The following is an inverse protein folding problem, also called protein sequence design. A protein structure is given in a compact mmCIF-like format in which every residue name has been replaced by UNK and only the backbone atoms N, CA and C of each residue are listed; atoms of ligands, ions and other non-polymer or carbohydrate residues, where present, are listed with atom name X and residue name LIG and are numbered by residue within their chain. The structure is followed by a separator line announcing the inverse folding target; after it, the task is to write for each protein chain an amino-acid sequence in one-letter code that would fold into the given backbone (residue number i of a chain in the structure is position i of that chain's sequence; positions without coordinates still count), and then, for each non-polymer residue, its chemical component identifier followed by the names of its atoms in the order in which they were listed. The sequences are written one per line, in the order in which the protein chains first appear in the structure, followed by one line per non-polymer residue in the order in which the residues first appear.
data_IF_580682217894
#
_entry.id   IF_580682217894
#
_cell.length_a   1.000
_cell.length_b   1.000
_cell.length_c   1.000
_cell.angle_alpha   90.00
_cell.angle_beta   90.00
_cell.angle_gamma   90.00
#
_symmetry.space_group_name_H-M   'P 1'
#
loop_
_entity.id
_entity.type
_entity.pdbx_description
1 polymer ?
#
# COMPACT_ATOMS: atom_id res chain seq x y z
N UNK A 1 2.43 11.42 -2.97
CA UNK A 1 1.02 10.34 -3.93
C UNK A 1 0.41 10.77 -2.05
N UNK A 2 -0.97 11.07 -3.13
CA UNK A 2 -2.39 11.16 -1.87
C UNK A 2 -1.99 12.36 -0.95
N UNK A 3 -1.44 13.77 -1.59
CA UNK A 3 -0.71 15.09 -0.99
C UNK A 3 -1.44 15.97 -1.67
N UNK A 4 -2.53 15.82 -2.65
CA UNK A 4 -3.09 17.42 -3.00
C UNK A 4 -3.04 18.34 -2.90
N UNK A 5 -2.56 19.22 -1.54
CA UNK A 5 -2.02 20.44 -0.49
C UNK A 5 -0.97 20.46 -0.82
N UNK A 6 0.05 19.73 -0.92
CA UNK A 6 1.04 19.37 -0.51
C UNK A 6 1.64 19.77 0.46
N UNK A 7 1.07 19.20 1.52
CA UNK A 7 1.56 19.05 3.10
C UNK A 7 3.14 18.55 3.15
N UNK A 8 3.21 17.58 2.64
CA UNK A 8 4.90 17.45 2.97
C UNK A 8 5.75 18.09 2.09
N UNK A 9 5.26 18.83 1.15
CA UNK A 9 6.35 20.04 0.53
C UNK A 9 6.47 21.66 0.75
N UNK A 10 5.24 21.83 1.34
CA UNK A 10 5.09 23.33 2.58
C UNK A 10 5.09 23.17 3.64
N UNK A 11 3.84 22.40 4.43
CA UNK A 11 3.54 22.26 5.71
C UNK A 11 4.32 21.81 6.72
N UNK A 12 5.12 21.02 5.89
CA UNK A 12 6.15 19.80 6.74
C UNK A 12 7.37 20.64 6.87
N UNK A 13 7.94 21.39 5.86
CA UNK A 13 9.26 21.79 6.32
C UNK A 13 9.31 23.04 7.32
N UNK A 14 7.76 23.72 7.17
CA UNK A 14 8.02 25.19 8.07
C UNK A 14 7.97 24.53 9.56
N UNK A 15 7.31 23.02 9.59
CA UNK A 15 6.85 22.89 11.54
C UNK A 15 8.60 22.24 11.70
N UNK A 16 9.33 21.97 10.78
CA UNK A 16 11.01 21.57 10.59
C UNK A 16 11.64 22.35 11.44
N UNK A 17 11.42 23.63 10.73
CA UNK A 17 11.90 25.05 11.09
C UNK A 17 12.35 25.13 12.70
N UNK A 18 11.29 24.69 12.97
CA UNK A 18 10.72 25.45 14.40
C UNK A 18 11.26 23.94 15.67
N UNK A 19 11.54 22.93 14.80
CA UNK A 19 11.39 21.72 16.37
C UNK A 19 12.88 20.61 15.70
N UNK A 20 13.80 21.03 16.23
CA UNK A 20 15.05 20.07 15.88
C UNK A 20 15.18 18.94 15.77
N UNK A 21 15.09 18.19 16.80
CA UNK A 21 14.55 16.53 16.71
C UNK A 21 14.03 16.58 15.20
N UNK A 22 12.99 17.30 14.94
CA UNK A 22 11.99 16.69 13.63
C UNK A 22 13.34 17.03 12.57
N UNK A 23 13.83 18.34 12.28
CA UNK A 23 14.72 18.54 11.49
C UNK A 23 15.81 17.66 11.53
N UNK A 24 15.97 17.14 11.89
CA UNK A 24 17.03 16.12 12.01
C UNK A 24 16.66 15.09 11.41
N UNK A 25 15.28 14.65 11.82
CA UNK A 25 14.89 13.49 11.19
C UNK A 25 14.70 13.54 10.17
N UNK A 26 13.89 14.65 9.22
CA UNK A 26 13.44 15.06 8.12
C UNK A 26 15.20 15.09 7.26
N UNK A 27 16.31 15.73 7.46
CA UNK A 27 17.40 15.80 7.17
C UNK A 27 17.98 14.55 6.78
N UNK A 28 17.89 13.23 7.49
CA UNK A 28 17.82 11.82 7.53
C UNK A 28 17.72 11.49 5.99
N UNK A 29 16.21 11.44 5.44
CA UNK A 29 15.38 11.22 3.81
C UNK A 29 16.48 11.57 2.64
N UNK A 30 16.61 12.39 2.27
CA UNK A 30 18.10 12.93 1.19
C UNK A 30 19.01 12.01 1.77
N UNK A 31 19.64 11.79 3.19
CA UNK A 31 21.23 11.01 3.19
C UNK A 31 20.41 9.51 2.48
N UNK A 32 19.15 9.12 3.18
CA UNK A 32 18.98 7.63 3.32
C UNK A 32 18.99 7.62 1.31
N UNK A 33 18.36 8.57 0.67
CA UNK A 33 17.73 8.33 -0.96
C UNK A 33 19.74 8.51 -1.57
N UNK A 34 20.67 9.38 -0.87
CA UNK A 34 22.19 9.71 -1.54
C UNK A 34 22.81 8.35 -1.18
N UNK A 35 22.91 8.10 0.33
CA UNK A 35 23.82 6.52 0.03
C UNK A 35 23.32 5.66 -0.57
N UNK A 36 21.70 5.08 -1.53
CA UNK A 36 21.29 4.42 -2.53
C UNK A 36 22.18 4.64 -3.80
N UNK A 37 23.05 5.69 -3.99
CA UNK A 37 23.39 5.66 -4.88
C UNK A 37 24.85 5.03 -4.93
N UNK A 38 25.88 5.48 -3.92
CA UNK A 38 27.16 5.08 -3.85
C UNK A 38 27.46 3.25 -3.60
N UNK A 39 26.62 2.34 -3.54
CA UNK A 39 27.09 1.03 -3.52
C UNK A 39 27.22 0.67 -4.84
N UNK A 40 27.31 1.57 -6.05
CA UNK A 40 27.71 1.13 -7.49
C UNK A 40 29.30 1.54 -7.75
N UNK A 41 30.22 1.99 -6.23
CA UNK A 41 31.45 2.37 -6.19
C UNK A 41 32.22 2.57 -5.37
N UNK A 42 33.47 1.05 -5.51
CA UNK A 42 33.85 0.93 -3.80
C UNK A 42 33.61 0.43 -2.73
N UNK A 43 34.22 -0.68 -2.75
CA UNK A 43 34.01 -1.69 -1.31
C UNK A 43 34.97 -0.80 -0.33
N UNK A 44 34.60 0.84 0.65
CA UNK A 44 35.17 0.65 1.64
C UNK A 44 33.98 0.42 2.79
N UNK A 45 34.00 -0.10 3.77
CA UNK A 45 33.83 -0.30 4.86
C UNK A 45 33.43 0.59 5.78
N UNK A 46 32.12 1.14 4.97
CA UNK A 46 30.91 2.57 5.41
C UNK A 46 30.46 1.83 6.73
N UNK A 47 31.26 1.97 7.83
CA UNK A 47 30.36 1.64 9.26
C UNK A 47 29.33 1.52 9.79
N UNK A 48 28.47 -0.06 9.41
CA UNK A 48 27.61 -0.34 9.54
C UNK A 48 26.46 0.78 10.78
N UNK A 49 25.92 1.95 9.93
CA UNK A 49 24.92 2.28 10.43
C UNK A 49 23.79 1.88 10.32
N UNK A 50 24.04 0.21 10.25
CA UNK A 50 22.57 -0.60 10.86
C UNK A 50 21.96 -0.61 11.60
N UNK A 51 21.05 0.32 12.44
CA UNK A 51 20.32 0.49 13.21
C UNK A 51 19.66 1.78 12.64
N UNK A 52 18.10 1.76 12.36
CA UNK A 52 17.04 2.80 13.39
C UNK A 52 18.09 3.11 14.59
N UNK A 53 18.44 4.71 14.46
CA UNK A 53 19.50 5.20 15.63
C UNK A 53 18.89 4.79 16.94
N UNK A 54 19.85 4.98 17.83
CA UNK A 54 19.00 4.80 19.39
C UNK A 54 18.31 6.22 19.41
N UNK A 55 17.84 6.98 18.43
CA UNK A 55 16.54 7.57 18.77
C UNK A 55 15.45 6.57 18.52
N UNK A 56 15.17 5.83 18.27
CA UNK A 56 13.86 4.86 18.35
C UNK A 56 13.95 4.21 19.74
N UNK A 57 15.11 4.06 20.44
CA UNK A 57 15.40 3.97 21.74
C UNK A 57 15.01 4.52 22.75
N UNK A 58 15.51 5.88 22.38
CA UNK A 58 15.77 6.84 23.54
C UNK A 58 14.44 7.39 23.78
N UNK A 59 13.77 7.11 22.76
CA UNK A 59 12.15 7.75 22.77
C UNK A 59 11.11 6.72 23.97
N UNK A 60 11.89 5.50 24.66
CA UNK A 60 11.48 5.16 25.86
C UNK A 60 10.95 5.23 27.18
N UNK A 61 11.60 6.50 27.03
CA UNK A 61 12.12 6.41 29.09
C UNK A 61 11.23 7.85 29.40
N UNK A 62 10.73 9.12 28.56
CA UNK A 62 10.48 10.29 28.89
C UNK A 62 9.13 10.34 28.83
N UNK A 63 8.84 9.42 30.22
CA UNK A 63 7.49 9.32 30.66
C UNK A 63 6.81 10.65 30.66
N UNK A 64 7.04 11.80 30.90
CA UNK A 64 7.07 13.22 31.20
C UNK A 64 6.76 14.10 30.22
N UNK A 65 5.10 14.13 30.17
CA UNK A 65 4.57 15.74 29.52
C UNK A 65 4.53 15.59 27.84
N UNK A 66 4.00 15.70 27.28
CA UNK A 66 3.87 15.89 25.69
C UNK A 66 3.73 17.40 25.02
N UNK A 67 3.82 18.25 24.84
CA UNK A 67 3.43 19.33 24.04
C UNK A 67 3.00 19.14 22.63
N UNK A 68 4.55 18.17 22.07
CA UNK A 68 4.32 18.50 20.89
C UNK A 68 3.84 16.94 20.07
N UNK A 69 3.08 16.71 19.68
CA UNK A 69 2.59 15.42 19.20
C UNK A 69 2.68 15.75 17.84
N UNK A 70 2.63 16.03 17.25
CA UNK A 70 2.67 16.87 15.73
C UNK A 70 4.58 16.17 15.21
N UNK A 71 5.54 16.90 16.02
CA UNK A 71 6.82 16.93 15.97
C UNK A 71 7.12 15.43 16.46
N UNK A 72 6.63 14.69 17.52
CA UNK A 72 6.83 13.07 17.51
C UNK A 72 6.38 12.80 16.00
N UNK A 73 5.29 12.64 15.61
CA UNK A 73 4.57 11.97 14.68
C UNK A 73 5.55 12.41 12.85
N UNK A 74 6.01 13.39 13.29
CA UNK A 74 6.48 13.89 11.89
C UNK A 74 8.38 12.82 12.07
N UNK A 75 8.68 12.89 13.04
CA UNK A 75 9.80 12.19 13.71
C UNK A 75 10.34 10.72 13.29
N UNK A 76 9.04 10.10 13.68
CA UNK A 76 8.56 9.05 13.91
C UNK A 76 8.15 8.40 11.93
N UNK A 77 7.59 8.80 11.55
CA UNK A 77 7.50 9.06 9.98
C UNK A 77 8.25 9.04 9.50
N UNK A 78 9.24 9.68 9.54
CA UNK A 78 10.84 10.68 8.45
C UNK A 78 11.39 9.61 9.04
N UNK A 79 11.79 8.57 10.29
CA UNK A 79 12.80 7.92 10.44
C UNK A 79 11.88 6.30 9.64
N UNK A 80 10.86 5.90 9.61
CA UNK A 80 10.44 4.96 8.68
C UNK A 80 10.35 5.09 7.70
N UNK A 81 10.43 5.76 7.07
CA UNK A 81 10.12 6.22 5.45
C UNK A 81 11.88 5.76 5.22
N UNK A 82 12.91 6.52 5.98
CA UNK A 82 14.12 6.18 5.43
C UNK A 82 14.16 4.61 5.71
N UNK A 83 13.73 3.83 6.26
CA UNK A 83 14.09 2.54 6.87
C UNK A 83 13.70 2.15 5.54
N UNK A 84 12.54 2.19 4.82
CA UNK A 84 11.86 1.67 3.47
C UNK A 84 12.70 2.30 2.28
N UNK A 85 13.17 3.28 2.21
CA UNK A 85 14.06 3.68 0.90
C UNK A 85 15.56 3.23 1.04
N UNK A 86 16.22 3.01 2.43
CA UNK A 86 17.31 2.06 2.89
C UNK A 86 17.21 0.58 2.30
N UNK A 87 16.15 -0.10 2.64
CA UNK A 87 15.88 -1.21 2.69
C UNK A 87 14.70 -1.76 3.08
N UNK A 88 13.86 -1.96 1.38
CA UNK A 88 12.24 -2.03 1.65
C UNK A 88 11.79 -3.63 2.04
N UNK A 89 12.96 -4.70 1.70
CA UNK A 89 12.51 -6.12 2.44
C UNK A 89 12.66 -5.99 3.97
N UNK A 90 13.98 -5.46 4.41
CA UNK A 90 13.94 -5.38 5.79
C UNK A 90 12.57 -4.71 6.68
N UNK A 91 12.77 -3.74 5.89
CA UNK A 91 11.34 -2.69 6.44
C UNK A 91 10.26 -3.57 6.67
N UNK A 92 9.78 -4.13 5.25
CA UNK A 92 8.71 -4.88 5.39
C UNK A 92 8.60 -6.10 6.96
N UNK A 93 9.73 -6.86 6.92
CA UNK A 93 9.97 -7.85 8.14
C UNK A 93 10.00 -7.01 9.53
N UNK A 94 10.55 -5.55 9.93
CA UNK A 94 10.45 -4.88 11.11
C UNK A 94 8.56 -5.05 11.55
N UNK A 95 8.76 -4.91 12.86
CA UNK A 95 7.52 -4.71 13.57
C UNK A 95 7.71 -3.72 13.92
N UNK A 96 6.67 -2.78 14.01
CA UNK A 96 6.87 -1.52 14.82
C UNK A 96 6.46 -1.69 16.26
N UNK A 97 7.42 -0.82 16.73
CA UNK A 97 6.95 -0.94 18.68
C UNK A 97 5.76 0.07 18.37
N UNK A 98 5.05 -0.51 19.67
CA UNK A 98 3.77 -0.80 20.50
C UNK A 98 3.46 1.06 20.58
N UNK A 99 4.64 1.77 21.01
CA UNK A 99 4.67 3.14 21.01
C UNK A 99 4.55 3.82 19.44
N UNK A 100 4.78 3.40 18.39
CA UNK A 100 4.30 3.87 17.25
C UNK A 100 2.82 3.56 16.65
N UNK A 101 2.32 1.92 17.02
CA UNK A 101 1.15 1.82 17.19
C UNK A 101 -0.35 2.73 18.02
N UNK A 102 0.77 3.31 19.41
CA UNK A 102 -0.58 3.53 19.91
C UNK A 102 -0.47 5.22 19.30
N UNK A 103 0.46 5.78 18.79
CA UNK A 103 0.82 7.02 17.85
C UNK A 103 -0.22 6.95 16.64
N UNK A 104 -0.26 6.30 16.10
CA UNK A 104 -1.14 6.06 14.86
C UNK A 104 -2.33 5.77 15.16
N UNK A 105 -2.57 5.01 16.55
CA UNK A 105 -3.76 5.14 16.89
C UNK A 105 -4.73 6.38 17.51
N UNK A 106 -3.77 7.19 17.64
CA UNK A 106 -4.02 8.48 17.94
C UNK A 106 -4.59 9.56 16.77
N UNK A 107 -3.50 9.38 15.96
CA UNK A 107 -3.92 10.25 14.44
C UNK A 107 -4.83 9.28 13.64
N UNK A 108 -6.10 8.37 14.04
CA UNK A 108 -6.44 7.84 13.46
C UNK A 108 -8.00 8.98 13.50
N UNK A 109 -7.80 9.78 14.95
CA UNK A 109 -8.89 10.41 15.10
C UNK A 109 -8.49 11.91 13.89
N UNK A 110 -7.74 12.09 13.55
CA UNK A 110 -7.53 13.20 13.01
C UNK A 110 -7.56 12.87 10.72
N UNK A 111 -8.30 11.32 10.65
CA UNK A 111 -7.85 11.20 9.37
C UNK A 111 -8.71 11.67 8.78
N UNK A 112 -9.97 12.81 8.89
CA UNK A 112 -10.48 13.18 8.45
C UNK A 112 -10.61 14.72 8.11
N UNK A 113 -9.94 15.32 9.18
CA UNK A 113 -9.54 16.68 9.50
C UNK A 113 -8.72 17.31 8.31
N UNK A 114 -7.97 16.62 7.62
CA UNK A 114 -6.90 16.86 6.61
C UNK A 114 -5.70 17.95 6.83
N UNK A 115 -4.52 18.58 6.60
CA UNK A 115 -3.26 19.00 7.28
C UNK A 115 -2.70 18.25 7.44
N UNK A 116 -1.73 18.28 7.93
CA UNK A 116 -0.37 17.46 8.76
C UNK A 116 -0.83 16.79 8.95
N UNK A 117 -1.31 16.24 9.94
CA UNK A 117 -2.02 15.15 11.18
C UNK A 117 -2.30 13.92 10.39
N UNK A 118 -3.64 14.53 9.39
CA UNK A 118 -4.05 13.45 8.83
C UNK A 118 -3.35 13.19 7.22
N UNK A 119 -2.55 13.78 6.71
CA UNK A 119 -1.44 13.42 6.04
C UNK A 119 -0.38 12.31 6.70
N UNK A 120 0.22 12.36 7.86
CA UNK A 120 0.90 11.67 8.35
C UNK A 120 0.42 10.07 8.50
N UNK A 121 -1.00 10.53 9.00
CA UNK A 121 -1.80 8.70 9.42
C UNK A 121 -1.50 8.15 7.94
N UNK A 122 -2.29 9.20 6.86
CA UNK A 122 -2.54 7.89 5.37
C UNK A 122 -1.58 8.02 4.79
N UNK A 123 0.23 8.16 5.68
CA UNK A 123 1.17 7.97 5.21
C UNK A 123 1.87 6.43 5.98
N UNK A 124 1.14 6.85 7.60
CA UNK A 124 1.57 5.62 8.12
C UNK A 124 0.61 3.95 7.20
N UNK A 125 -0.81 4.55 7.20
CA UNK A 125 -1.46 3.54 6.72
C UNK A 125 -1.06 2.70 5.67
N UNK A 126 -0.46 3.10 4.50
CA UNK A 126 0.20 3.22 3.77
C UNK A 126 1.34 2.02 3.63
N UNK A 127 1.99 2.47 5.02
CA UNK A 127 3.68 1.81 4.88
C UNK A 127 3.14 0.33 5.35
N UNK A 128 2.17 0.46 6.59
CA UNK A 128 1.65 -0.72 7.38
C UNK A 128 0.95 -1.66 6.50
N UNK A 129 0.53 -1.40 5.03
CA UNK A 129 -0.46 -1.70 4.51
C UNK A 129 0.67 -2.40 3.55
N UNK A 130 2.08 -1.99 2.92
CA UNK A 130 2.79 -2.41 2.40
C UNK A 130 3.58 -3.12 3.00
N UNK A 131 3.54 -3.14 4.27
CA UNK A 131 4.29 -4.57 5.28
C UNK A 131 3.28 -5.63 4.79
N UNK A 132 1.68 -5.46 5.08
CA UNK A 132 1.30 -6.11 5.67
C UNK A 132 0.82 -6.94 4.33
N UNK A 133 0.16 -6.29 3.30
CA UNK A 133 0.83 -6.88 1.91
C UNK A 133 1.81 -7.84 1.56
N UNK A 134 3.03 -7.27 1.48
CA UNK A 134 4.60 -8.33 1.12
C UNK A 134 4.63 -9.31 1.86
N UNK A 135 3.93 -9.33 3.66
CA UNK A 135 3.97 -10.34 4.37
C UNK A 135 2.69 -11.71 4.27
N UNK A 136 1.90 -11.39 3.32
CA UNK A 136 0.72 -11.75 3.76
C UNK A 136 -0.19 -11.74 5.16
N UNK A 137 -0.57 -11.10 6.09
CA UNK A 137 -0.85 -10.72 7.15
C UNK A 137 -1.82 -9.51 7.33
N UNK A 138 -2.37 -9.78 8.30
CA UNK A 138 -3.44 -8.72 8.85
C UNK A 138 -2.76 -7.00 9.38
N UNK A 139 -3.23 -6.22 8.86
CA UNK A 139 -2.79 -5.21 9.52
C UNK A 139 -2.88 -5.16 11.02
N UNK A 140 -2.31 -4.17 11.59
CA UNK A 140 -1.58 -4.10 12.98
C UNK A 140 -2.11 -2.47 13.82
N UNK A 141 -2.77 -2.10 12.78
CA UNK A 141 -3.54 -0.40 13.29
C UNK A 141 -4.90 -0.65 13.11
N UNK A 142 -5.05 0.44 14.05
CA UNK A 142 -6.78 0.79 13.51
C UNK A 142 -6.99 1.66 12.40
N UNK A 143 -8.30 1.45 11.88
CA UNK A 143 -8.65 2.17 10.67
C UNK A 143 -9.93 2.65 10.68
N UNK A 144 -9.97 3.73 10.26
CA UNK A 144 -11.50 4.72 10.49
C UNK A 144 -12.61 3.62 9.61
N UNK A 145 -13.94 3.92 9.36
CA UNK A 145 -14.92 3.45 9.01
C UNK A 145 -14.79 3.81 7.52
N UNK A 146 -14.97 3.23 6.54
CA UNK A 146 -14.84 3.35 5.14
C UNK A 146 -16.16 4.66 4.54
N UNK A 147 -17.00 4.70 6.05
CA UNK A 147 -18.23 5.55 6.03
C UNK A 147 -17.43 7.25 5.60
N UNK A 148 -16.63 7.32 6.20
CA UNK A 148 -16.23 8.82 6.51
C UNK A 148 -15.46 9.33 4.91
N UNK A 149 -15.52 8.49 4.47
CA UNK A 149 -15.78 8.50 3.10
C UNK A 149 -16.07 8.41 1.88
N UNK A 150 -17.65 8.44 2.31
CA UNK A 150 -18.40 7.82 1.09
C UNK A 150 -19.75 9.32 0.66
N UNK A 151 -19.78 9.88 1.74
CA UNK A 151 -20.42 11.29 1.74
C UNK A 151 -19.84 12.59 1.80
N UNK A 152 -19.02 12.55 0.52
CA UNK A 152 -17.93 14.02 0.00
C UNK A 152 -19.54 15.02 0.66
N UNK A 153 -19.17 15.74 1.02
CA UNK A 153 -19.98 17.74 1.16
C UNK A 153 -19.47 18.24 0.26
N UNK A 154 -21.03 18.36 -0.50
CA UNK A 154 -21.03 18.68 -2.26
C UNK A 154 -19.85 20.28 -2.26
N UNK A 155 -19.75 20.93 -1.59
CA UNK A 155 -18.73 21.95 -1.49
C UNK A 155 -17.06 21.38 -1.10
N UNK A 156 -16.90 19.93 -1.38
CA UNK A 156 -15.38 19.47 -1.29
C UNK A 156 -14.85 20.12 -1.87
N UNK A 157 -13.41 20.31 -1.99
CA UNK A 157 -12.39 21.14 -3.12
C UNK A 157 -12.15 19.45 -3.87
N UNK A 158 -11.40 19.89 -4.66
CA UNK A 158 -11.19 18.75 -6.07
C UNK A 158 -9.97 18.34 -4.62
N UNK A 159 -8.96 18.58 -4.54
CA UNK A 159 -8.05 18.35 -3.55
C UNK A 159 -8.34 17.13 -2.68
N UNK A 160 -9.67 17.12 -1.57
CA UNK A 160 -10.19 16.71 -0.86
C UNK A 160 -10.74 15.35 -1.46
N UNK A 161 -11.38 15.74 -2.10
CA UNK A 161 -12.28 14.75 -3.23
C UNK A 161 -11.60 13.62 -3.86
N UNK A 162 -10.46 13.67 -4.33
CA UNK A 162 -9.23 13.13 -5.09
C UNK A 162 -8.78 12.05 -3.88
N UNK A 163 -8.17 12.55 -2.58
CA UNK A 163 -7.62 12.16 -1.58
C UNK A 163 -8.63 11.54 -0.79
N UNK A 164 -9.53 11.86 -0.73
CA UNK A 164 -10.84 10.28 0.11
C UNK A 164 -10.99 9.40 -0.72
N UNK A 165 -11.36 9.39 -2.29
CA UNK A 165 -11.51 8.46 -2.97
C UNK A 165 -10.30 7.20 -3.44
N UNK A 166 -9.03 8.28 -3.33
CA UNK A 166 -7.40 6.97 -2.50
C UNK A 166 -7.89 6.20 -1.56
N UNK A 167 -7.74 7.07 -0.47
CA UNK A 167 -8.14 6.58 1.12
C UNK A 167 -9.58 5.05 0.93
N UNK A 168 -10.20 5.96 0.37
CA UNK A 168 -11.31 4.54 0.19
C UNK A 168 -10.87 3.07 -0.18
N UNK A 169 -10.38 3.52 -1.40
CA UNK A 169 -9.85 2.07 -2.27
C UNK A 169 -8.54 1.39 -1.25
N UNK A 170 -8.08 2.26 -1.25
CA UNK A 170 -6.87 1.92 0.14
C UNK A 170 -7.63 1.13 1.53
N UNK A 171 -8.57 1.85 2.34
CA UNK A 171 -9.20 0.91 3.26
C UNK A 171 -9.37 -0.21 2.77
N UNK A 172 -10.36 -0.26 1.53
CA UNK A 172 -11.18 -1.61 1.14
C UNK A 172 -9.95 -2.78 1.05
N UNK A 173 -8.75 -2.00 0.22
CA UNK A 173 -7.72 -3.03 -0.06
C UNK A 173 -7.28 -3.76 1.49
N UNK A 174 -7.27 -2.86 2.64
CA UNK A 174 -6.90 -3.34 4.21
C UNK A 174 -7.85 -3.98 4.51
N UNK A 175 -9.06 -3.60 4.24
CA UNK A 175 -10.19 -4.93 4.82
C UNK A 175 -10.63 -6.08 4.05
N UNK A 176 -9.96 -5.72 3.07
CA UNK A 176 -10.09 -7.50 2.44
C UNK A 176 -8.52 -8.52 2.71
N UNK A 177 -7.76 -7.59 2.94
CA UNK A 177 -6.01 -8.31 3.69
C UNK A 177 -7.04 -8.72 5.01
N UNK A 178 -7.08 -8.31 5.45
CA UNK A 178 -7.76 -8.42 7.16
C UNK A 178 -8.94 -9.66 7.04
N UNK A 179 -9.40 -9.98 6.41
CA UNK A 179 -10.73 -10.97 5.72
C UNK A 179 -10.08 -11.88 5.30
N UNK A 180 -8.87 -11.99 4.60
CA UNK A 180 -7.69 -13.16 3.96
C UNK A 180 -7.00 -13.75 4.74
N UNK A 181 -6.47 -12.79 5.24
CA UNK A 181 -5.25 -13.25 6.44
C UNK A 181 -5.95 -12.52 8.15
N UNK A 182 -7.06 -13.49 8.73
CA UNK A 182 -7.60 -13.30 9.92
C UNK A 182 -6.61 -13.28 11.11
N UNK A 183 -6.20 -12.39 11.96
CA UNK A 183 -5.42 -12.27 13.20
C UNK A 183 -5.96 -13.98 14.19
N UNK A 184 -4.61 -14.51 14.37
CA UNK A 184 -5.16 -15.51 15.40
C UNK A 184 -5.89 -15.30 16.87
N UNK A 185 -7.02 -15.73 17.10
CA UNK A 185 -7.61 -15.10 17.68
C UNK A 185 -9.21 -14.32 17.39
N UNK A 186 -9.39 -14.11 16.60
CA UNK A 186 -10.05 -12.91 15.74
C UNK A 186 -11.55 -13.97 15.64
N UNK A 187 -11.50 -14.88 15.73
CA UNK A 187 -12.72 -15.97 15.21
C UNK A 187 -12.99 -16.77 15.95
N UNK A 188 -12.12 -16.41 17.54
CA UNK A 188 -13.21 -16.49 18.90
C UNK A 188 -14.00 -15.34 19.38
N UNK A 189 -15.30 -15.54 19.45
CA UNK A 189 -16.43 -14.72 20.17
C UNK A 189 -15.83 -13.23 20.38
N UNK A 190 -16.68 -12.22 19.82
CA UNK A 190 -16.45 -10.77 20.16
C UNK A 190 -17.40 -10.65 21.20
N UNK A 191 -16.32 -9.75 22.61
CA UNK A 191 -16.30 -9.98 23.96
C UNK A 191 -17.72 -9.30 24.25
N UNK A 192 -18.64 -8.62 23.67
CA UNK A 192 -19.93 -8.92 23.90
C UNK A 192 -20.88 -9.84 23.21
N UNK A 193 -20.93 -10.99 22.99
CA UNK A 193 -21.55 -12.09 22.59
C UNK A 193 -22.51 -11.61 21.57
N UNK A 194 -21.88 -10.88 20.92
CA UNK A 194 -22.70 -10.69 19.37
C UNK A 194 -22.45 -11.66 18.39
N UNK A 195 -23.26 -12.68 17.81
CA UNK A 195 -23.08 -13.16 16.46
C UNK A 195 -22.13 -12.76 15.52
N UNK A 196 -20.68 -13.64 15.20
CA UNK A 196 -20.06 -13.01 14.41
C UNK A 196 -20.85 -13.04 13.27
N UNK A 197 -20.48 -12.06 12.03
CA UNK A 197 -21.10 -12.06 10.56
C UNK A 197 -20.45 -13.15 10.08
N UNK A 198 -21.82 -13.89 9.28
CA UNK A 198 -21.18 -15.38 8.27
C UNK A 198 -19.99 -14.70 7.45
N UNK A 199 -19.09 -15.60 7.47
CA UNK A 199 -17.43 -15.30 6.40
C UNK A 199 -18.24 -14.78 4.87
N UNK A 200 -19.53 -15.55 4.13
CA UNK A 200 -20.15 -15.32 3.28
C UNK A 200 -20.46 -13.85 2.95
N UNK A 201 -21.08 -14.04 4.48
CA UNK A 201 -21.67 -12.41 3.97
C UNK A 201 -20.98 -11.39 4.15
N UNK A 202 -19.54 -11.23 4.56
CA UNK A 202 -18.44 -10.46 4.68
C UNK A 202 -17.73 -10.23 3.74
N UNK A 203 -17.81 -11.61 2.88
CA UNK A 203 -17.36 -11.56 1.72
C UNK A 203 -17.75 -10.53 0.71
N UNK A 204 -19.13 -11.03 0.79
CA UNK A 204 -20.36 -10.01 -0.20
C UNK A 204 -20.20 -8.84 -0.07
N UNK A 205 -20.05 -8.52 1.35
CA UNK A 205 -19.95 -7.06 1.62
C UNK A 205 -18.88 -6.37 0.86
N UNK A 206 -17.67 -6.58 0.73
CA UNK A 206 -16.46 -6.26 0.56
C UNK A 206 -16.38 -6.27 -0.99
N UNK A 207 -16.85 -7.35 -1.57
CA UNK A 207 -17.34 -7.29 -3.16
C UNK A 207 -17.92 -6.24 -3.52
N UNK A 208 -19.09 -6.34 -3.03
CA UNK A 208 -19.94 -4.65 -3.59
C UNK A 208 -19.87 -3.61 -2.81
N UNK A 209 -18.98 -2.86 -1.86
CA UNK A 209 -18.51 -2.31 -1.60
C UNK A 209 -17.40 -1.95 -2.48
N UNK A 210 -16.09 -3.03 -3.12
CA UNK A 210 -15.11 -2.57 -4.16
C UNK A 210 -16.02 -2.16 -5.68
N UNK A 211 -17.27 -2.98 -5.63
CA UNK A 211 -18.08 -2.74 -7.16
C UNK A 211 -18.17 -1.22 -6.89
N UNK A 212 -18.98 -0.96 -5.92
CA UNK A 212 -19.55 0.15 -5.62
C UNK A 212 -18.37 1.84 -5.37
N UNK A 213 -17.29 1.25 -5.54
CA UNK A 213 -16.42 2.38 -5.34
C UNK A 213 -15.54 2.36 -7.10
N UNK A 214 -15.18 1.08 -7.51
CA UNK A 214 -15.33 1.18 -9.10
C UNK A 214 -15.87 1.96 -9.97
N UNK A 215 -17.12 1.85 -10.10
CA UNK A 215 -18.10 2.03 -10.40
C UNK A 215 -18.49 3.55 -9.85
N UNK A 216 -18.24 4.22 -8.73
CA UNK A 216 -18.15 5.98 -8.25
C UNK A 216 -17.19 6.54 -8.55
N UNK A 217 -16.09 5.99 -9.29
CA UNK A 217 -14.73 6.55 -9.55
C UNK A 217 -14.95 8.21 -10.19
N UNK A 218 -14.25 9.10 -9.91
CA UNK A 218 -14.41 10.21 -10.56
C UNK A 218 -13.50 9.90 -11.86
N UNK A 219 -14.21 10.87 -12.98
CA UNK A 219 -12.87 10.89 -14.26
C UNK A 219 -11.19 10.19 -13.76
N UNK A 220 -10.88 11.44 -13.15
CA UNK A 220 -9.57 11.41 -13.08
C UNK A 220 -9.29 10.72 -12.34
N UNK A 221 -9.96 9.53 -12.14
CA UNK A 221 -9.43 7.85 -11.63
C UNK A 221 -10.10 6.52 -12.51
N UNK A 222 -9.99 7.60 -13.58
CA UNK A 222 -10.35 6.32 -14.75
C UNK A 222 -9.15 6.46 -16.07
N UNK A 223 -8.77 5.42 -16.26
CA UNK A 223 -7.79 5.71 -16.97
C UNK A 223 -7.56 6.10 -18.58
N UNK A 224 -5.95 6.79 -18.70
CA UNK A 224 -6.52 7.67 -19.95
C UNK A 224 -6.06 6.60 -21.16
N UNK A 225 -5.28 5.19 -20.72
CA UNK A 225 -5.53 4.71 -21.78
C UNK A 225 -5.78 3.31 -21.03
N UNK A 226 -6.44 2.12 -22.03
CA UNK A 226 -6.76 0.65 -21.40
C UNK A 226 -6.80 0.42 -22.67
N UNK A 227 -5.56 -0.99 -23.06
CA UNK A 227 -5.68 -1.40 -24.34
C UNK A 227 -5.44 -3.00 -23.50
N UNK A 228 -6.19 -3.77 -23.83
CA UNK A 228 -5.83 -5.38 -23.22
C UNK A 228 -4.69 -5.91 -24.25
N UNK A 229 -3.64 -6.76 -23.56
CA UNK A 229 -2.42 -7.13 -23.84
C UNK A 229 -2.99 -7.44 -25.15
N UNK A 230 -2.09 -7.31 -26.33
CA UNK A 230 -1.86 -7.96 -28.05
C UNK A 230 -1.81 -9.65 -27.86
N UNK A 231 -2.40 -10.19 -28.24
CA UNK A 231 -2.56 -12.13 -27.90
C UNK A 231 -1.61 -12.82 -28.58
N UNK A 232 -0.96 -11.83 -29.72
CA UNK A 232 0.43 -12.42 -30.41
C UNK A 232 1.57 -11.78 -29.97
N UNK A 233 1.62 -11.01 -29.01
CA UNK A 233 3.14 -10.37 -28.42
C UNK A 233 3.37 -10.69 -27.02
N UNK A 234 4.24 -11.69 -27.48
CA UNK A 234 5.57 -12.00 -26.28
C UNK A 234 5.97 -10.82 -26.33
N UNK A 235 6.32 -9.78 -26.26
CA UNK A 235 6.71 -8.63 -25.49
C UNK A 235 6.01 -7.68 -24.59
N UNK A 236 4.65 -8.26 -24.99
CA UNK A 236 3.65 -6.95 -23.95
C UNK A 236 2.56 -8.31 -23.75
N UNK A 237 2.94 -8.61 -22.23
CA UNK A 237 2.72 -9.79 -21.76
C UNK A 237 1.35 -9.57 -20.96
N UNK A 238 1.08 -8.57 -20.81
CA UNK A 238 0.12 -7.53 -20.01
C UNK A 238 -0.62 -6.38 -20.70
N UNK A 239 -1.73 -6.29 -19.75
CA UNK A 239 -2.70 -4.56 -20.41
C UNK A 239 -1.97 -3.94 -20.48
N UNK A 240 -1.73 -2.59 -21.16
CA UNK A 240 -1.50 -1.44 -21.37
C UNK A 240 -2.68 -0.30 -20.49
N UNK A 241 -1.93 0.27 -19.33
CA UNK A 241 -3.15 0.73 -18.67
C UNK A 241 -2.51 2.26 -18.20
N UNK A 242 -2.68 3.45 -18.38
CA UNK A 242 -1.69 4.66 -17.71
C UNK A 242 -2.85 5.47 -17.55
N UNK A 243 -2.45 6.20 -16.02
CA UNK A 243 -3.41 7.18 -15.30
C UNK A 243 -2.86 8.66 -15.33
N UNK A 244 -3.41 9.42 -15.29
CA UNK A 244 -3.15 10.60 -15.21
C UNK A 244 -2.51 11.20 -13.96
N UNK A 245 -2.77 11.15 -12.86
CA UNK A 245 -1.68 10.64 -11.71
C UNK A 245 -1.65 10.15 -10.64
N UNK A 246 -1.06 9.91 -9.78
CA UNK A 246 0.11 8.61 -8.76
C UNK A 246 -1.75 7.88 -7.38
N UNK A 247 -2.28 9.08 -7.31
CA UNK A 247 -3.41 8.78 -6.76
C UNK A 247 -4.32 7.82 -7.25
N UNK A 248 -4.35 7.97 -8.89
CA UNK A 248 -5.50 7.33 -9.69
C UNK A 248 -4.58 5.71 -9.42
N UNK A 249 -3.33 5.72 -9.99
CA UNK A 249 -2.47 4.72 -9.96
C UNK A 249 -2.80 3.48 -8.83
N UNK A 250 -2.43 4.25 -7.62
CA UNK A 250 -2.48 3.54 -6.19
C UNK A 250 -3.92 2.86 -6.05
N UNK A 251 -5.02 3.57 -6.36
CA UNK A 251 -5.96 3.40 -5.69
C UNK A 251 -7.05 2.19 -6.74
N UNK A 252 -6.41 2.68 -8.10
CA UNK A 252 -6.55 1.51 -9.34
C UNK A 252 -6.03 0.48 -8.62
N UNK A 253 -4.86 -0.05 -8.30
CA UNK A 253 -4.03 -0.77 -8.27
C UNK A 253 -4.00 -1.91 -7.17
N UNK A 254 -4.32 -0.69 -5.72
CA UNK A 254 -4.79 -1.73 -5.15
C UNK A 254 -6.31 -1.82 -4.70
N UNK A 255 -7.38 -1.35 -5.86
CA UNK A 255 -8.37 -2.02 -6.26
C UNK A 255 -8.18 -3.32 -6.93
N UNK A 256 -7.89 -3.29 -7.93
CA UNK A 256 -7.66 -4.79 -8.02
C UNK A 256 -6.39 -5.68 -7.56
N UNK A 257 -5.38 -5.22 -6.81
CA UNK A 257 -4.87 -6.07 -5.45
C UNK A 257 -6.17 -6.77 -4.56
N UNK A 258 -6.74 -5.99 -4.00
CA UNK A 258 -8.02 -6.30 -3.23
C UNK A 258 -8.70 -7.27 -3.87
N UNK A 259 -9.19 -7.02 -5.07
CA UNK A 259 -10.31 -8.33 -6.25
C UNK A 259 -9.65 -9.55 -6.59
N UNK A 260 -8.21 -9.21 -6.39
CA UNK A 260 -7.25 -10.98 -6.74
C UNK A 260 -7.29 -11.14 -5.60
N UNK A 261 -7.06 -10.84 -3.96
CA UNK A 261 -6.90 -11.31 -2.93
C UNK A 261 -8.70 -11.65 -2.43
N UNK A 262 -9.22 -11.30 -2.58
CA UNK A 262 -10.36 -11.56 -2.11
C UNK A 262 -11.42 -12.97 -3.28
N UNK A 263 -11.36 -13.34 -4.49
CA UNK A 263 -11.52 -14.19 -5.01
C UNK A 263 -10.71 -15.23 -5.13
N UNK A 264 -9.35 -14.71 -4.88
CA UNK A 264 -8.31 -16.67 -4.47
C UNK A 264 -8.99 -16.65 -2.98
N UNK A 265 -9.41 -16.32 -2.25
CA UNK A 265 -9.86 -16.45 -0.61
C UNK A 265 -11.56 -16.78 -0.77
N UNK A 266 -11.88 -17.06 -1.63
CA UNK A 266 -13.81 -17.42 -2.38
C UNK A 266 -14.71 -18.45 -1.15
N UNK A 267 -15.39 -18.17 -0.07
CA UNK A 267 -15.80 -19.04 0.68
C UNK A 267 -16.38 -20.01 -0.23
N UNK A 268 -16.51 -21.31 -0.16
CA UNK A 268 -16.92 -22.73 -0.72
C UNK A 268 -18.39 -22.38 -1.05
N UNK A 269 -19.15 -22.30 0.29
CA UNK A 269 -20.37 -21.93 -0.10
C UNK A 269 -21.36 -20.80 -0.68
N UNK A 270 -20.27 -19.57 -1.77
CA UNK A 270 -20.71 -18.48 -1.68
C UNK A 270 -21.91 -18.38 -3.26
N UNK A 271 -21.74 -19.82 -3.86
CA UNK A 271 -23.03 -19.81 -5.16
C UNK A 271 -24.08 -20.25 -4.77
N UNK A 272 -24.20 -20.97 -3.61
CA UNK A 272 -25.57 -21.33 -2.89
C UNK A 272 -26.16 -19.95 -1.96
N UNK A 273 -25.62 -18.77 -1.69
CA UNK A 273 -26.23 -17.77 -1.02
C UNK A 273 -26.82 -16.44 -2.07
N UNK A 274 -26.16 -15.82 -2.88
CA UNK A 274 -27.08 -14.56 -3.29
C UNK A 274 -26.19 -14.30 -5.07
N UNK A 275 -27.48 -13.82 -5.58
CA UNK A 275 -26.13 -13.29 -7.09
C UNK A 275 -25.54 -12.07 -7.06
N UNK A 276 -24.67 -12.18 -7.58
CA UNK A 276 -23.35 -11.18 -7.71
C UNK A 276 -23.66 -9.50 -8.44
N UNK A 277 -23.02 -8.89 -7.95
CA UNK A 277 -22.78 -7.26 -8.83
C UNK A 277 -22.79 -7.63 -10.58
N UNK A 278 -24.07 -6.79 -10.84
CA UNK A 278 -23.75 -6.82 -12.47
C UNK A 278 -22.65 -7.16 -13.26
N UNK A 279 -21.74 -6.34 -12.69
CA UNK A 279 -20.33 -6.44 -13.59
C UNK A 279 -19.87 -7.29 -13.33
N UNK A 280 -19.83 -8.31 -12.17
CA UNK A 280 -19.48 -9.84 -11.95
C UNK A 280 -20.35 -10.91 -12.49
N UNK A 281 -21.07 -10.56 -13.32
CA UNK A 281 -22.12 -11.80 -13.67
C UNK A 281 -20.62 -13.37 -14.02
N UNK A 282 -21.93 -14.31 -14.12
CA UNK A 282 -21.18 -15.31 -15.03
C UNK A 282 -20.76 -15.23 -16.07
N UNK A 283 -19.43 -15.53 -15.78
CA UNK A 283 -18.68 -15.45 -17.38
C UNK A 283 -17.94 -13.99 -17.71
N UNK A 284 -17.89 -13.21 -16.72
CA UNK A 284 -17.36 -11.90 -16.66
C UNK A 284 -15.92 -12.52 -16.37
N UNK A 285 -14.79 -11.58 -17.09
CA UNK A 285 -13.43 -11.34 -16.78
C UNK A 285 -13.28 -11.01 -15.35
N UNK A 286 -13.48 -10.02 -14.62
CA UNK A 286 -13.49 -9.47 -13.41
C UNK A 286 -13.91 -10.78 -12.35
N UNK A 287 -14.18 -11.79 -13.06
CA UNK A 287 -14.12 -12.89 -11.96
C UNK A 287 -13.40 -14.04 -11.18
N UNK A 288 -11.98 -13.17 -12.63
CA UNK A 288 -10.69 -14.34 -12.39
C UNK A 288 -9.81 -13.58 -11.50
N UNK A 289 -9.07 -13.96 -10.92
CA UNK A 289 -8.27 -13.77 -9.89
C UNK A 289 -6.84 -13.32 -10.67
N UNK A 290 -6.62 -14.25 -11.85
CA UNK A 290 -5.62 -13.94 -12.72
C UNK A 290 -5.95 -12.85 -13.30
N UNK A 291 -6.94 -12.56 -14.34
CA UNK A 291 -7.38 -11.03 -14.56
C UNK A 291 -6.65 -9.73 -13.90
N UNK A 292 -6.99 -9.46 -12.29
CA UNK A 292 -7.17 -8.82 -11.94
C UNK A 292 -5.14 -9.03 -11.31
N UNK A 293 -4.74 -9.82 -11.19
CA UNK A 293 -3.06 -9.71 -11.24
C UNK A 293 -2.38 -9.41 -12.43
N UNK A 294 -3.31 -9.61 -13.66
CA UNK A 294 -2.43 -8.63 -14.79
C UNK A 294 -2.58 -7.16 -15.06
N UNK A 295 -4.14 -7.00 -14.50
CA UNK A 295 -4.06 -5.86 -14.55
C UNK A 295 -3.49 -5.45 -13.16
N UNK A 296 -2.95 -5.30 -12.46
CA UNK A 296 -2.05 -5.03 -11.30
C UNK A 296 -0.50 -4.85 -12.33
N UNK A 297 -0.16 -6.10 -12.26
CA UNK A 297 1.20 -5.61 -13.20
C UNK A 297 0.88 -4.81 -14.99
N UNK A 298 0.08 -4.85 -15.73
CA UNK A 298 -0.14 -3.40 -16.46
C UNK A 298 -0.34 -2.34 -16.06
N UNK A 299 -0.69 -2.16 -14.49
CA UNK A 299 -0.88 -0.64 -14.19
C UNK A 299 0.81 -0.37 -13.77
N UNK A 300 1.42 -1.48 -13.01
CA UNK A 300 2.51 -1.05 -12.12
C UNK A 300 3.63 -0.82 -13.16
N UNK A 301 3.79 -1.61 -14.47
CA UNK A 301 4.57 -1.57 -15.33
C UNK A 301 4.47 -0.28 -16.71
N UNK A 302 3.58 0.04 -16.30
CA UNK A 302 3.28 1.29 -17.57
C UNK A 302 3.02 2.59 -17.10
N UNK A 303 3.50 2.70 -15.53
CA UNK A 303 3.22 3.99 -14.52
C UNK A 303 4.47 4.98 -13.90
N UNK A 304 5.76 4.68 -14.79
CA UNK A 304 7.17 5.25 -14.79
C UNK A 304 7.73 6.46 -14.20
N UNK A 305 6.83 7.40 -13.09
CA UNK A 305 6.90 8.69 -13.01
C UNK A 305 7.61 8.09 -11.47
N UNK A 306 8.65 9.18 -11.33
CA UNK A 306 9.57 8.95 -9.96
C UNK A 306 8.44 9.53 -8.81
N UNK A 307 7.64 10.52 -9.32
CA UNK A 307 6.52 10.82 -8.27
C UNK A 307 5.38 9.75 -7.63
N UNK A 308 5.21 8.92 -9.08
CA UNK A 308 3.86 8.11 -8.87
C UNK A 308 4.54 6.44 -8.19
N UNK A 309 5.77 6.37 -7.23
CA UNK A 309 6.21 5.13 -6.46
C UNK A 309 5.76 5.17 -5.40
N UNK A 310 5.47 4.28 -4.55
CA UNK A 310 4.66 3.91 -3.20
C UNK A 310 5.13 2.34 -2.68
N UNK A 311 5.42 2.31 -1.66
CA UNK A 311 5.62 1.28 -1.06
C UNK A 311 4.26 0.13 -1.13
N UNK A 312 3.09 0.95 -1.26
CA UNK A 312 1.82 -0.36 -1.44
C UNK A 312 2.11 -0.62 -2.91
N UNK A 313 2.43 0.09 -4.05
CA UNK A 313 2.33 -0.48 -5.46
C UNK A 313 3.66 -1.74 -5.65
N UNK A 314 4.65 -1.24 -4.73
CA UNK A 314 5.53 -2.61 -5.14
C UNK A 314 5.13 -3.51 -4.47
N UNK A 315 4.68 -3.36 -3.20
CA UNK A 315 4.11 -4.78 -2.56
C UNK A 315 2.91 -5.64 -3.18
N UNK A 316 1.82 -4.72 -3.75
CA UNK A 316 0.82 -5.28 -4.57
C UNK A 316 1.47 -5.82 -5.70
N UNK A 317 2.59 -5.51 -6.29
CA UNK A 317 2.69 -5.68 -7.63
C UNK A 317 3.70 -7.15 -7.25
N UNK A 318 3.90 -7.60 -6.08
CA UNK A 318 4.78 -8.75 -5.54
C UNK A 318 3.67 -9.66 -5.84
N UNK A 319 2.50 -9.41 -4.69
CA UNK A 319 1.20 -9.91 -5.04
C UNK A 319 0.91 -10.67 -6.42
N UNK A 320 0.73 -9.79 -7.33
CA UNK A 320 0.37 -10.28 -8.19
C UNK A 320 1.38 -11.01 -9.22
N UNK A 321 2.57 -10.75 -9.20
CA UNK A 321 3.65 -11.67 -9.40
C UNK A 321 3.64 -13.05 -9.16
N UNK A 322 3.19 -13.15 -7.91
CA UNK A 322 3.65 -14.86 -7.61
C UNK A 322 2.53 -14.99 -8.21
N UNK A 323 1.45 -15.16 -9.35
CA UNK A 323 0.48 -15.82 -9.62
C UNK A 323 0.99 -15.57 -11.26
N UNK A 324 2.45 -15.59 -11.38
CA UNK A 324 2.84 -15.62 -12.64
C UNK A 324 3.16 -17.05 -13.59
N UNK A 325 2.59 -17.62 -13.98
CA UNK A 325 3.45 -19.17 -14.30
C UNK A 325 4.00 -19.04 -16.00
N UNK A 326 3.76 -18.10 -16.58
CA UNK A 326 4.44 -17.77 -18.18
C UNK A 326 5.31 -17.22 -17.98
N UNK A 327 6.59 -17.49 -18.89
CA UNK A 327 8.38 -17.10 -18.11
C UNK A 327 8.41 -15.72 -19.06
N UNK A 328 7.44 -15.20 -20.33
CA UNK A 328 7.48 -13.87 -20.66
C UNK A 328 6.95 -12.72 -19.35
N UNK A 329 5.54 -13.25 -18.93
CA UNK A 329 5.26 -12.71 -17.92
C UNK A 329 5.97 -12.16 -16.65
N UNK A 330 6.59 -13.32 -16.33
CA UNK A 330 7.89 -13.05 -15.17
C UNK A 330 8.93 -12.34 -15.58
N UNK A 331 9.53 -12.77 -16.74
CA UNK A 331 10.37 -11.61 -17.55
C UNK A 331 10.01 -10.55 -17.30
N UNK A 332 8.95 -10.20 -18.24
CA UNK A 332 8.23 -8.55 -18.13
C UNK A 332 8.10 -8.23 -16.18
N UNK A 333 7.63 -8.79 -15.39
CA UNK A 333 8.00 -8.44 -14.16
C UNK A 333 9.12 -8.21 -13.92
N UNK A 334 10.46 -8.72 -13.71
CA UNK A 334 11.71 -8.80 -13.63
C UNK A 334 12.12 -7.73 -14.15
N UNK A 335 12.06 -7.31 -15.53
CA UNK A 335 12.38 -5.94 -15.75
C UNK A 335 11.58 -4.66 -15.37
N UNK A 336 10.83 -5.13 -15.26
CA UNK A 336 9.66 -3.83 -14.62
C UNK A 336 10.06 -4.21 -13.02
N UNK A 337 10.61 -4.57 -12.27
CA UNK A 337 11.25 -4.82 -10.74
C UNK A 337 12.55 -4.24 -10.63
N UNK A 338 13.02 -4.00 -11.49
CA UNK A 338 14.60 -3.75 -12.02
C UNK A 338 15.00 -1.96 -12.71
N UNK A 339 13.76 -1.53 -13.08
CA UNK A 339 13.61 -0.20 -13.89
C UNK A 339 12.64 0.24 -12.57
N UNK A 340 11.88 0.20 -11.62
CA UNK A 340 11.43 0.52 -10.34
C UNK A 340 12.68 0.93 -10.03
N UNK A 341 13.78 -0.06 -9.37
CA UNK A 341 14.63 -0.08 -8.19
C UNK A 341 15.56 1.34 -9.32
N UNK A 342 15.45 1.61 -10.58
CA UNK A 342 16.65 2.29 -11.07
C UNK A 342 15.59 3.86 -10.69
N UNK A 343 14.03 3.94 -11.23
CA UNK A 343 13.85 5.39 -10.61
C UNK A 343 13.88 5.47 -9.21
N UNK A 344 13.52 4.82 -8.28
CA UNK A 344 13.41 4.98 -7.09
C UNK A 344 14.53 4.89 -6.37
N UNK A 345 15.49 4.04 -6.46
CA UNK A 345 16.35 3.68 -5.82
C UNK A 345 16.57 3.13 -5.18
N UNK A 346 15.16 2.22 -4.98
CA UNK A 346 14.73 1.15 -3.46
C UNK A 346 15.68 -0.22 -4.17
N UNK A 347 16.47 -1.06 -3.27
CA UNK A 347 16.77 -2.07 -2.90
C UNK A 347 15.81 -3.15 -2.76
N UNK A 348 15.47 -3.67 -4.32
CA UNK A 348 14.92 -4.88 -4.30
C UNK A 348 15.34 -6.01 -4.17
N UNK A 349 16.61 -6.64 -4.68
CA UNK A 349 17.30 -7.80 -4.73
C UNK A 349 16.79 -8.99 -4.51
N UNK A 350 16.71 -8.72 -3.06
CA UNK A 350 15.92 -9.36 -1.91
C UNK A 350 14.24 -10.34 -2.59
N UNK A 351 13.84 -9.45 -3.04
CA UNK A 351 12.33 -9.91 -3.02
C UNK A 351 12.33 -10.02 -4.51
N UNK A 352 13.08 -9.71 -5.69
CA UNK A 352 13.57 -10.27 -6.75
C UNK A 352 13.94 -11.80 -6.89
N UNK A 353 14.98 -12.17 -5.92
CA UNK A 353 15.35 -13.45 -5.56
C UNK A 353 14.35 -14.39 -4.77
N UNK A 354 13.51 -13.64 -4.18
CA UNK A 354 12.78 -14.72 -3.50
C UNK A 354 11.66 -14.91 -4.48
N UNK A 355 11.19 -14.01 -5.09
CA UNK A 355 9.90 -14.37 -6.31
C UNK A 355 10.25 -15.08 -7.34
N UNK A 356 12.08 -15.36 -7.87
CA UNK A 356 12.09 -15.91 -8.60
C UNK A 356 12.58 -17.91 -7.86
N UNK A 357 12.84 -17.58 -6.94
CA UNK A 357 12.87 -18.99 -5.82
C UNK A 357 11.35 -19.67 -6.14
N UNK A 358 10.29 -19.00 -6.06
CA UNK A 358 9.06 -19.01 -5.61
C UNK A 358 8.93 -19.83 -7.16
N UNK A 359 8.53 -19.21 -8.01
CA UNK A 359 8.76 -19.54 -9.58
C UNK A 359 9.56 -20.69 -9.73
N UNK A 360 11.05 -20.85 -9.47
CA UNK A 360 11.12 -22.27 -10.05
C UNK A 360 10.60 -23.53 -8.64
N UNK A 361 9.91 -23.38 -7.82
CA UNK A 361 9.42 -24.32 -7.02
C UNK A 361 8.74 -24.63 -7.55
N UNK A 362 7.65 -23.72 -8.25
CA UNK A 362 6.20 -23.62 -8.92
C UNK A 362 6.33 -24.76 -10.28
N UNK A 363 7.27 -24.15 -11.27
CA UNK A 363 7.44 -25.19 -11.81
C UNK A 363 7.97 -26.38 -11.96
N UNK A 364 8.41 -26.99 -10.98
CA UNK A 364 8.70 -28.13 -10.34
C UNK A 364 8.15 -29.20 -9.97
N UNK A 365 6.87 -28.63 -9.19
CA UNK A 365 5.24 -29.57 -8.79
C UNK A 365 4.76 -29.77 -9.90
#
# INVERSE_FOLDING_TARGET
MCDMTQTFGMAVPRVAATNEAYRAALLELPSAYLESEDTGVSGRDVGSRSALSPALMAMGDEEGVLPDLQGRALTTMSLLVCAFIRNMPLAWQQQPSEAVEHLVGYLEGHAADGGVMAALYWLFVRLYLSTALAKATSLSIRLPSTDLFTSLEPAAGIAQRTSSHAYRALLLCARTLAFCFPHEGANSTAPDGTPSVPVVETWRTLINELDAWQTSRPGNFEPMVDMDAPAASASYPFPTIFFTTGAAVLANQLYHTAMLLLLSHKPRSWRMAYPLPTSMAAGSLTQSPLWHAQQVCGIALNNDRKDCWDPCLVASLLVAARGMTHEEQQTAVMHGLSRIAEITRWKLDAVVAELKEEWDIAEAV
#
